data_IF_724796723899
#
_entry.id   IF_724796723899
#
_cell.length_a   1.000
_cell.length_b   1.000
_cell.length_c   1.000
_cell.angle_alpha   90.00
_cell.angle_beta   90.00
_cell.angle_gamma   90.00
#
_symmetry.space_group_name_H-M   'P 1'
#
loop_
_entity.id
_entity.type
_entity.pdbx_description
1 polymer ?
#
# COMPACT_ATOMS: atom_id res chain seq x y z
N UNK A 1 -2.58 10.14 21.49
CA UNK A 1 -1.69 9.05 20.70
C UNK A 1 -0.79 10.10 19.60
N UNK A 2 0.25 10.78 19.71
CA UNK A 2 0.70 11.61 18.67
C UNK A 2 2.15 11.29 18.20
N UNK A 3 2.08 9.51 18.56
CA UNK A 3 3.79 8.97 18.47
C UNK A 3 3.63 8.21 17.56
N UNK A 4 3.02 7.85 16.31
CA UNK A 4 2.77 7.04 15.07
C UNK A 4 4.62 7.05 14.67
N UNK A 5 4.65 8.07 14.26
CA UNK A 5 6.17 8.37 13.67
C UNK A 5 7.71 7.36 14.22
N UNK A 6 7.22 7.65 15.78
CA UNK A 6 8.18 6.67 16.13
C UNK A 6 7.92 5.16 16.48
N UNK A 7 6.57 4.64 16.43
CA UNK A 7 6.08 3.58 16.24
C UNK A 7 6.57 2.96 14.87
N UNK A 8 6.33 3.52 13.86
CA UNK A 8 7.24 3.44 12.51
C UNK A 8 8.09 3.35 12.45
N UNK A 9 9.15 3.95 12.81
CA UNK A 9 10.78 3.99 12.84
C UNK A 9 11.36 3.07 13.75
N UNK A 10 10.57 2.40 14.97
CA UNK A 10 11.07 1.85 15.65
C UNK A 10 10.86 0.32 15.20
N UNK A 11 9.80 -0.07 14.40
CA UNK A 11 9.50 -1.25 13.62
C UNK A 11 10.28 -0.98 12.46
N UNK A 12 10.87 -0.13 11.91
CA UNK A 12 11.92 0.20 10.89
C UNK A 12 13.08 -0.50 11.07
N UNK A 13 13.55 -0.36 12.54
CA UNK A 13 15.11 -0.30 13.05
C UNK A 13 15.21 -1.70 13.33
N UNK A 14 14.37 -2.39 13.13
CA UNK A 14 14.31 -4.42 13.12
C UNK A 14 15.02 -4.51 12.02
N UNK A 15 14.70 -4.00 11.07
CA UNK A 15 15.74 -4.18 9.54
C UNK A 15 16.50 -3.48 9.53
N UNK A 16 17.33 -2.67 10.28
CA UNK A 16 18.59 -1.81 10.49
C UNK A 16 18.23 -0.48 9.07
N UNK A 17 16.70 -0.44 9.65
CA UNK A 17 16.32 1.09 8.62
C UNK A 17 16.21 2.02 9.28
N UNK A 18 17.01 2.90 9.57
CA UNK A 18 16.88 3.93 10.24
C UNK A 18 16.30 5.16 9.63
N UNK A 19 14.91 5.39 9.87
CA UNK A 19 13.91 6.62 9.05
C UNK A 19 14.51 7.59 9.46
N UNK A 20 14.94 8.30 10.33
CA UNK A 20 15.69 9.78 10.89
C UNK A 20 16.77 10.18 9.79
N UNK A 21 17.86 9.12 9.39
CA UNK A 21 18.19 9.25 8.28
C UNK A 21 17.99 9.79 6.66
N UNK A 22 16.44 9.24 6.56
CA UNK A 22 15.71 9.83 4.98
C UNK A 22 15.29 11.29 5.82
N UNK A 23 15.26 11.91 5.00
CA UNK A 23 14.01 13.16 4.67
C UNK A 23 12.63 12.66 4.03
N UNK A 24 12.19 12.37 4.96
CA UNK A 24 10.51 11.50 4.71
C UNK A 24 9.46 12.81 5.44
N UNK A 25 8.81 13.14 4.69
CA UNK A 25 7.84 14.36 4.97
C UNK A 25 6.49 13.59 5.19
N UNK A 26 5.95 13.37 6.67
CA UNK A 26 4.31 13.02 6.76
C UNK A 26 3.10 13.99 6.51
N UNK A 27 2.85 14.45 5.86
CA UNK A 27 1.45 14.82 6.01
C UNK A 27 0.18 13.96 6.64
N UNK A 28 0.62 13.34 7.79
CA UNK A 28 -0.99 12.40 8.21
C UNK A 28 -2.03 12.60 8.54
N UNK A 29 -2.66 13.76 8.79
CA UNK A 29 -3.68 14.39 9.69
C UNK A 29 -4.83 14.47 8.63
N UNK A 30 -6.23 14.60 8.87
CA UNK A 30 -7.41 15.14 7.58
C UNK A 30 -7.72 16.59 8.03
N UNK A 31 -7.43 17.57 6.70
CA UNK A 31 -7.92 18.73 6.55
C UNK A 31 -8.24 19.03 5.49
N UNK A 32 -9.65 20.22 5.68
CA UNK A 32 -10.15 20.42 4.53
C UNK A 32 -9.29 20.99 3.53
N UNK A 33 -10.26 19.94 1.94
CA UNK A 33 -9.61 20.04 0.41
C UNK A 33 -8.21 19.24 0.45
N UNK A 34 -7.98 18.37 1.09
CA UNK A 34 -6.47 17.71 1.60
C UNK A 34 -6.98 16.24 0.54
N UNK A 35 -6.22 15.16 -0.41
CA UNK A 35 -6.36 13.88 -0.86
C UNK A 35 -7.04 13.23 0.13
N UNK A 36 -8.11 12.18 -0.42
CA UNK A 36 -9.10 11.32 0.42
C UNK A 36 -8.17 10.28 0.40
N UNK A 37 -7.16 9.47 -1.06
CA UNK A 37 -6.75 9.13 -0.31
C UNK A 37 -4.91 9.20 0.16
N UNK A 38 -4.52 7.82 1.02
CA UNK A 38 -2.63 7.37 1.09
C UNK A 38 -2.08 7.36 0.29
N UNK A 39 -1.23 7.82 0.00
CA UNK A 39 -0.04 7.66 -1.05
C UNK A 39 1.64 8.10 -0.33
N UNK A 40 2.78 7.56 -0.70
CA UNK A 40 3.48 8.24 -1.11
C UNK A 40 3.93 8.89 -2.60
N UNK A 41 4.86 9.95 -2.78
CA UNK A 41 5.79 10.63 -3.64
C UNK A 41 7.28 10.93 -3.48
N UNK A 42 7.84 10.21 -4.25
CA UNK A 42 9.44 10.51 -4.21
C UNK A 42 9.28 11.96 -4.92
N UNK A 43 9.62 12.62 -4.17
CA UNK A 43 10.21 14.94 -4.99
C UNK A 43 11.76 13.98 -5.68
N UNK A 44 12.17 13.93 -4.98
CA UNK A 44 14.02 13.69 -5.61
C UNK A 44 14.51 12.22 -4.99
N UNK A 45 14.76 11.55 -6.00
CA UNK A 45 15.39 9.83 -5.51
C UNK A 45 16.43 10.66 -4.81
N UNK A 46 16.21 9.40 -3.60
CA UNK A 46 17.74 9.53 -2.67
C UNK A 46 17.74 10.74 -1.48
N UNK A 47 16.69 11.87 -2.14
CA UNK A 47 16.72 12.97 -1.04
C UNK A 47 15.61 13.62 -0.53
N UNK A 48 14.39 13.42 -0.94
CA UNK A 48 13.24 13.38 -0.99
C UNK A 48 12.21 12.95 -1.40
N UNK A 49 11.06 12.76 0.05
CA UNK A 49 9.68 12.10 -0.31
C UNK A 49 9.27 12.51 0.71
N UNK A 50 7.69 11.77 0.33
CA UNK A 50 6.85 12.69 0.84
C UNK A 50 5.43 11.46 1.08
N UNK A 51 4.91 11.32 2.34
CA UNK A 51 4.01 10.07 2.60
C UNK A 51 2.62 11.53 2.57
N UNK A 52 1.48 11.53 2.08
CA UNK A 52 0.12 12.01 2.18
C UNK A 52 -0.97 10.21 3.17
N UNK A 53 -1.63 10.80 4.18
CA UNK A 53 -2.54 10.17 4.62
C UNK A 53 -3.48 10.89 5.31
N UNK A 54 -4.41 10.12 5.53
CA UNK A 54 -5.58 10.94 6.72
C UNK A 54 -6.18 9.94 8.03
N UNK A 55 -4.82 9.83 8.58
CA UNK A 55 -4.84 9.02 9.85
C UNK A 55 -5.95 9.86 11.03
N UNK A 56 -7.25 9.10 11.54
CA UNK A 56 -7.87 8.85 12.70
C UNK A 56 -7.26 8.18 13.91
N UNK A 57 -6.34 7.27 14.28
CA UNK A 57 -6.02 7.16 15.47
C UNK A 57 -6.72 5.96 15.20
N UNK A 58 -6.35 4.65 15.08
CA UNK A 58 -6.83 3.15 14.22
C UNK A 58 -5.68 2.32 14.20
N UNK A 59 -5.96 1.44 14.74
CA UNK A 59 -4.50 0.58 14.61
C UNK A 59 -4.29 0.03 13.19
N UNK A 60 -5.75 -0.20 12.46
CA UNK A 60 -5.65 -0.32 11.20
C UNK A 60 -4.84 0.86 10.06
N UNK A 61 -5.12 2.13 10.57
CA UNK A 61 -4.37 2.90 9.75
C UNK A 61 -2.68 2.65 9.50
N UNK A 62 -2.39 2.11 10.53
CA UNK A 62 -0.73 2.07 10.14
C UNK A 62 -0.83 0.99 9.15
N UNK A 63 -1.39 0.32 8.37
CA UNK A 63 -1.59 -0.33 7.41
C UNK A 63 -0.67 -0.11 5.86
N UNK A 64 -1.46 1.38 6.14
CA UNK A 64 -1.42 2.11 5.45
C UNK A 64 0.25 3.25 5.55
N UNK A 65 0.47 3.50 6.42
CA UNK A 65 1.73 4.09 7.13
C UNK A 65 3.01 3.22 6.81
N UNK A 66 2.76 1.98 6.96
CA UNK A 66 3.65 0.80 6.68
C UNK A 66 4.21 0.92 5.40
N UNK A 67 2.92 0.68 4.37
CA UNK A 67 3.26 0.68 2.97
C UNK A 67 3.75 1.41 2.24
N UNK A 68 3.48 3.07 2.92
CA UNK A 68 3.86 3.94 2.10
C UNK A 68 5.31 4.55 2.78
N UNK A 69 5.83 3.97 3.91
CA UNK A 69 6.73 4.31 4.34
C UNK A 69 7.38 3.18 3.44
N UNK A 70 6.96 1.96 3.30
CA UNK A 70 8.13 1.34 2.70
C UNK A 70 8.55 1.94 1.04
N UNK A 71 7.40 2.07 0.55
CA UNK A 71 7.90 3.17 -0.86
C UNK A 71 8.73 4.17 -0.75
N UNK A 72 8.70 5.04 0.40
CA UNK A 72 10.06 5.79 1.04
C UNK A 72 11.11 5.54 1.14
N UNK A 73 11.38 4.91 2.00
CA UNK A 73 12.23 3.82 2.15
C UNK A 73 12.77 3.08 1.01
N UNK A 74 12.26 2.67 -0.14
CA UNK A 74 12.64 2.36 -1.20
C UNK A 74 13.11 3.44 -2.11
N UNK A 75 12.61 4.30 -2.27
CA UNK A 75 12.96 5.53 -3.16
C UNK A 75 14.64 6.41 -2.20
N UNK A 76 14.64 6.22 -1.18
CA UNK A 76 15.86 6.38 -0.34
C UNK A 76 17.30 5.65 -0.76
N UNK A 77 17.04 4.40 -0.73
CA UNK A 77 17.75 2.89 -1.21
C UNK A 77 18.46 3.06 -2.60
N UNK A 78 17.63 3.68 -3.64
CA UNK A 78 17.91 4.21 -5.25
C UNK A 78 19.18 4.71 -5.32
N UNK A 79 20.02 4.57 -6.52
CA UNK A 79 21.10 5.39 -6.72
C UNK A 79 20.76 6.17 -8.07
N UNK A 80 20.59 7.64 -7.74
CA UNK A 80 19.79 8.91 -8.55
C UNK A 80 20.43 8.57 -10.19
N UNK A 81 22.03 8.62 -9.63
CA UNK A 81 22.91 8.40 -10.99
C UNK A 81 22.83 6.92 -11.93
N UNK A 82 21.85 5.93 -11.53
CA UNK A 82 21.62 4.92 -12.17
C UNK A 82 20.59 4.96 -12.71
N UNK A 83 20.29 5.71 -13.78
CA UNK A 83 19.02 6.79 -14.27
C UNK A 83 18.20 5.50 -15.24
N UNK A 84 19.28 4.58 -15.66
CA UNK A 84 18.56 3.68 -16.45
C UNK A 84 17.61 2.55 -15.51
N UNK A 85 18.39 2.00 -14.80
CA UNK A 85 17.84 0.70 -13.57
C UNK A 85 16.56 2.18 -12.97
N UNK A 86 16.69 2.83 -12.57
CA UNK A 86 15.50 3.27 -11.91
C UNK A 86 14.71 3.92 -12.64
N UNK A 87 14.57 3.96 -14.00
CA UNK A 87 14.00 3.90 -15.62
C UNK A 87 13.27 2.74 -15.96
N UNK A 88 13.85 1.67 -14.99
CA UNK A 88 13.47 0.35 -15.72
C UNK A 88 13.07 -0.73 -14.18
N UNK A 89 12.62 0.22 -13.13
CA UNK A 89 11.50 -0.59 -11.73
C UNK A 89 10.71 -0.39 -11.89
N UNK A 90 10.28 -1.75 -12.35
CA UNK A 90 8.35 -1.95 -12.42
C UNK A 90 7.37 -1.57 -11.32
N UNK A 91 6.30 -0.92 -11.64
CA UNK A 91 5.79 -0.94 -10.13
C UNK A 91 5.10 -1.91 -9.45
N UNK A 92 4.95 -3.23 -9.72
CA UNK A 92 4.95 -4.39 -9.24
C UNK A 92 5.64 -4.72 -8.08
N UNK A 93 7.37 -4.20 -8.69
CA UNK A 93 8.56 -4.38 -7.18
C UNK A 93 8.21 -3.21 -6.17
N UNK A 94 7.87 -1.93 -6.88
CA UNK A 94 7.56 -0.72 -5.48
C UNK A 94 6.28 -1.35 -4.78
N UNK A 95 5.56 -1.54 -5.30
CA UNK A 95 4.25 -1.99 -4.59
C UNK A 95 4.37 -3.43 -3.58
N UNK A 96 5.26 -4.66 -4.35
CA UNK A 96 5.94 -5.69 -3.64
C UNK A 96 6.40 -5.15 -2.57
N UNK A 97 7.51 -4.08 -2.38
CA UNK A 97 7.79 -3.99 -1.11
C UNK A 97 7.04 -3.18 0.15
N UNK A 98 6.23 -2.53 -0.80
CA UNK A 98 5.31 -1.80 0.25
C UNK A 98 4.21 -3.26 0.50
N UNK A 99 3.44 -3.65 0.20
CA UNK A 99 2.98 -4.34 0.85
C UNK A 99 3.35 -5.72 1.35
N UNK A 100 4.89 -5.77 1.24
CA UNK A 100 5.25 -6.49 2.61
C UNK A 100 5.33 -6.20 3.61
N UNK A 101 5.82 -4.05 3.55
CA UNK A 101 6.04 -3.43 4.91
C UNK A 101 4.52 -3.63 5.64
N UNK A 102 3.29 -3.12 4.41
CA UNK A 102 1.96 -3.16 4.91
C UNK A 102 1.00 -4.74 5.52
N UNK A 103 1.48 -5.47 5.14
CA UNK A 103 1.23 -6.99 5.78
C UNK A 103 1.96 -7.16 7.14
N UNK A 104 3.20 -6.65 7.58
CA UNK A 104 3.63 -6.89 9.09
C UNK A 104 2.58 -5.85 10.27
N UNK A 105 1.53 -5.59 9.73
CA UNK A 105 0.23 -4.96 10.63
C UNK A 105 -0.36 -6.05 10.95
N UNK A 106 -0.20 -7.50 10.59
CA UNK A 106 -0.70 -8.64 11.25
C UNK A 106 0.46 -10.24 11.82
N UNK A 107 1.84 -9.14 12.07
CA UNK A 107 3.21 -9.82 12.41
C UNK A 107 2.91 -9.76 13.73
N UNK A 108 3.35 -10.70 14.58
CA UNK A 108 3.81 -10.47 15.92
C UNK A 108 5.10 -8.94 16.04
N UNK A 109 5.68 -9.43 15.25
CA UNK A 109 7.03 -8.12 15.30
C UNK A 109 6.72 -6.63 15.27
N UNK A 110 5.25 -6.41 14.93
CA UNK A 110 4.51 -5.08 14.98
C UNK A 110 3.43 -4.82 16.08
N UNK A 111 2.71 -5.90 15.85
CA UNK A 111 1.18 -5.83 16.87
C UNK A 111 1.86 -5.72 18.15
N UNK A 112 2.38 -6.54 18.51
CA UNK A 112 3.18 -7.07 20.00
C UNK A 112 3.47 -5.64 20.61
N UNK A 113 3.38 -4.47 20.08
CA UNK A 113 3.86 -3.22 20.56
C UNK A 113 2.65 -2.27 21.26
N UNK A 114 1.39 -3.49 20.78
CA UNK A 114 0.20 -2.41 20.82
C UNK A 114 -0.90 -2.62 21.65
N UNK A 115 -0.51 -4.33 21.92
CA UNK A 115 -1.68 -5.54 22.34
C UNK A 115 -0.52 -5.99 23.50
N UNK A 116 -1.00 -6.23 24.95
CA UNK A 116 -0.33 -7.29 26.17
C UNK A 116 -0.99 -8.50 25.92
N UNK A 117 -2.03 -8.87 25.63
CA UNK A 117 -3.33 -9.64 25.26
C UNK A 117 -2.65 -10.92 24.47
N UNK A 118 -3.15 -11.88 24.32
CA UNK A 118 -2.83 -12.76 23.74
C UNK A 118 -3.64 -12.66 21.90
N UNK A 119 -3.27 -11.72 21.05
CA UNK A 119 -4.07 -11.80 19.95
C UNK A 119 -3.62 -12.62 18.60
N UNK A 120 -2.75 -13.38 18.89
CA UNK A 120 -2.20 -14.34 17.49
C UNK A 120 -3.31 -15.02 16.45
N UNK A 121 -4.08 -14.97 17.01
CA UNK A 121 -5.30 -15.99 16.37
C UNK A 121 -5.78 -15.62 15.49
N UNK A 122 -5.98 -14.39 15.91
CA UNK A 122 -6.91 -13.35 15.47
C UNK A 122 -6.49 -12.54 14.24
N UNK A 123 -5.05 -11.97 14.79
CA UNK A 123 -4.30 -11.42 13.60
C UNK A 123 -3.54 -12.14 12.68
N UNK A 124 -3.55 -13.86 12.72
CA UNK A 124 -3.96 -14.93 11.17
C UNK A 124 -5.06 -15.03 10.95
N UNK A 125 -6.06 -15.16 11.84
CA UNK A 125 -6.79 -15.20 10.24
C UNK A 125 -7.10 -14.11 9.88
N UNK A 126 -7.00 -12.62 10.36
CA UNK A 126 -7.20 -11.42 9.19
C UNK A 126 -5.76 -11.61 8.40
N UNK A 127 -4.60 -12.07 8.53
CA UNK A 127 -3.50 -11.99 7.69
C UNK A 127 -3.94 -13.52 6.44
N UNK A 128 -4.56 -14.17 6.86
CA UNK A 128 -5.44 -15.45 5.99
C UNK A 128 -6.56 -14.66 5.18
N UNK A 129 -7.52 -13.82 5.55
CA UNK A 129 -8.83 -13.40 4.96
C UNK A 129 -7.45 -12.35 3.98
N UNK A 130 -7.12 -11.46 4.39
CA UNK A 130 -6.42 -10.44 3.62
C UNK A 130 -5.72 -11.42 2.23
N UNK A 131 -5.40 -12.38 2.47
CA UNK A 131 -4.38 -13.21 1.16
C UNK A 131 -5.47 -13.74 0.58
N UNK A 132 -7.00 -14.52 0.80
CA UNK A 132 -7.93 -14.63 -0.02
C UNK A 132 -8.78 -13.18 -0.41
N UNK A 133 -8.54 -12.17 -0.05
CA UNK A 133 -9.26 -11.12 -0.44
C UNK A 133 -8.82 -10.12 -1.54
N UNK A 134 -7.25 -10.38 -1.55
CA UNK A 134 -6.38 -10.19 -2.78
C UNK A 134 -6.57 -11.21 -4.31
N UNK A 135 -7.44 -12.54 -4.12
CA UNK A 135 -7.85 -13.42 -4.84
C UNK A 135 -8.70 -12.12 -5.95
N UNK A 136 -9.35 -11.58 -5.26
CA UNK A 136 -10.66 -10.57 -5.81
C UNK A 136 -10.59 -9.54 -6.72
N UNK A 137 -8.80 -9.07 -6.24
CA UNK A 137 -7.91 -7.86 -7.35
C UNK A 137 -8.48 -8.61 -8.57
N UNK A 138 -7.18 -9.69 -8.62
CA UNK A 138 -7.52 -10.37 -10.10
C UNK A 138 -8.60 -10.07 -10.93
N UNK A 139 -9.63 -10.34 -10.51
CA UNK A 139 -10.63 -10.18 -11.34
C UNK A 139 -10.41 -9.01 -11.86
N UNK A 140 -10.40 -7.70 -11.15
CA UNK A 140 -10.38 -6.31 -11.80
C UNK A 140 -9.51 -6.00 -12.48
N UNK A 141 -8.10 -6.93 -12.56
CA UNK A 141 -7.10 -6.91 -13.80
C UNK A 141 -8.08 -7.78 -14.83
N UNK A 142 -8.10 -8.42 -14.83
CA UNK A 142 -8.72 -9.33 -15.88
C UNK A 142 -10.10 -8.58 -16.21
N UNK A 143 -10.86 -7.48 -15.59
CA UNK A 143 -11.81 -6.67 -16.12
C UNK A 143 -11.40 -5.69 -17.18
N UNK A 144 -9.90 -5.31 -16.70
CA UNK A 144 -9.47 -4.15 -17.13
C UNK A 144 -8.40 -4.75 -18.31
N UNK A 145 -8.11 -5.73 -18.15
CA UNK A 145 -8.01 -6.23 -19.92
C UNK A 145 -9.02 -6.34 -20.56
N UNK A 146 -10.15 -6.89 -20.09
CA UNK A 146 -10.90 -6.82 -20.97
C UNK A 146 -11.53 -5.40 -21.92
N UNK A 147 -11.58 -4.47 -21.03
CA UNK A 147 -11.76 -3.09 -21.48
C UNK A 147 -10.90 -2.74 -22.76
N UNK A 148 -9.44 -2.94 -22.56
CA UNK A 148 -8.85 -2.22 -23.52
C UNK A 148 -8.74 -3.65 -24.74
N UNK A 149 -9.40 -4.90 -24.68
CA UNK A 149 -9.47 -5.86 -25.74
C UNK A 149 -10.64 -5.30 -26.44
N UNK A 150 -12.07 -4.75 -25.96
CA UNK A 150 -13.23 -4.91 -26.44
C UNK A 150 -13.49 -3.38 -26.87
N UNK A 151 -14.01 -3.23 -28.01
CA UNK A 151 -14.34 -1.70 -28.37
C UNK A 151 -15.98 -0.95 -27.23
N UNK A 152 -14.80 0.15 -26.66
CA UNK A 152 -16.12 0.47 -25.87
C UNK A 152 -16.81 2.01 -26.30
N UNK A 153 -18.03 1.43 -26.91
CA UNK A 153 -18.31 2.76 -27.92
C UNK A 153 -19.70 3.73 -27.22
N UNK A 154 -19.93 2.59 -25.85
CA UNK A 154 -20.72 3.47 -25.02
C UNK A 154 -20.86 3.27 -23.09
N UNK A 155 -21.41 3.61 -22.23
CA UNK A 155 -21.35 3.67 -20.84
C UNK A 155 -22.09 2.21 -20.59
N UNK A 156 -22.57 1.56 -21.75
CA UNK A 156 -23.05 0.40 -21.45
C UNK A 156 -22.62 -0.91 -21.08
N UNK A 157 -21.18 -0.79 -22.38
CA UNK A 157 -19.89 -2.21 -22.67
C UNK A 157 -19.30 -2.19 -21.59
N UNK A 158 -18.70 -1.41 -20.47
CA UNK A 158 -18.28 -1.72 -19.39
C UNK A 158 -19.12 -2.37 -18.51
N UNK A 159 -20.60 -2.19 -17.70
CA UNK A 159 -20.91 -2.87 -17.16
C UNK A 159 -21.50 -4.27 -17.96
N UNK A 160 -21.92 -4.56 -19.12
CA UNK A 160 -21.77 -5.92 -19.36
C UNK A 160 -20.65 -6.99 -19.26
N UNK A 161 -19.78 -6.10 -19.75
CA UNK A 161 -18.29 -6.77 -19.36
C UNK A 161 -18.22 -7.06 -18.26
N UNK A 162 -17.78 -6.79 -17.20
CA UNK A 162 -18.23 -6.77 -15.76
C UNK A 162 -19.19 -7.93 -15.19
N UNK A 163 -20.16 -8.01 -15.80
CA UNK A 163 -21.32 -8.78 -15.67
C UNK A 163 -21.12 -10.10 -16.27
N UNK A 164 -20.22 -10.35 -17.51
CA UNK A 164 -19.77 -11.49 -17.56
C UNK A 164 -18.67 -12.04 -17.15
N UNK A 165 -17.72 -11.22 -16.60
CA UNK A 165 -16.42 -11.68 -15.76
C UNK A 165 -17.04 -12.19 -14.57
N UNK A 166 -17.95 -11.83 -13.95
CA UNK A 166 -18.13 -11.57 -12.60
C UNK A 166 -18.97 -13.01 -12.30
N UNK A 167 -20.20 -12.57 -12.98
CA UNK A 167 -21.18 -13.63 -12.98
C UNK A 167 -21.60 -14.50 -13.94
N UNK A 168 -20.88 -14.58 -14.99
CA UNK A 168 -20.67 -15.53 -15.80
C UNK A 168 -22.11 -15.45 -16.91
N UNK A 169 -21.83 -15.64 -18.24
CA UNK A 169 -22.79 -15.56 -19.33
C UNK A 169 -23.93 -15.38 -18.66
N UNK A 170 -24.50 -14.75 -18.19
CA UNK A 170 -26.06 -14.18 -18.13
C UNK A 170 -26.33 -13.63 -20.20
N UNK A 171 -27.17 -14.70 -20.58
CA UNK A 171 -27.69 -14.34 -21.79
C UNK A 171 -29.03 -13.10 -21.66
N UNK A 172 -28.34 -11.93 -21.99
CA UNK A 172 -29.57 -10.90 -21.94
C UNK A 172 -30.28 -11.31 -23.39
#
# INVERSE_FOLDING_TARGET
MSNYYNIIRDFFLNFGIDLDKFNITYDMFPRKNKSEWGYNFSIETRNDSRILANVKNQYSEFKVLLHETGHGVHSFLQDPNELILNSGINGIVTEGIANLFGSFLHDELFYKSFFDENVEGEFRQMAEYEKLSYLRFIGNIFFDHELYRNDVTSLYNPSHIYAQLFYGRCNL
#
